data_IF_563495879451
#
_entry.id   IF_563495879451
#
_cell.length_a   1.000
_cell.length_b   1.000
_cell.length_c   1.000
_cell.angle_alpha   90.00
_cell.angle_beta   90.00
_cell.angle_gamma   90.00
#
_symmetry.space_group_name_H-M   'P 1'
#
loop_
_entity.id
_entity.type
_entity.pdbx_description
1 polymer ?
#
# COMPACT_ATOMS: atom_id res chain seq x y z
N UNK A 1 -54.06 15.71 21.14
CA UNK A 1 -55.18 14.19 21.61
C UNK A 1 -54.60 13.43 20.83
N UNK A 2 -53.66 12.25 21.24
CA UNK A 2 -53.27 11.79 22.88
C UNK A 2 -54.00 10.42 22.59
N UNK A 3 -52.77 9.40 22.74
CA UNK A 3 -52.75 8.41 23.32
C UNK A 3 -51.25 7.83 23.44
N UNK A 4 -50.63 8.33 24.81
CA UNK A 4 -49.41 7.94 24.69
C UNK A 4 -49.54 6.95 26.09
N UNK A 5 -48.39 5.83 26.06
CA UNK A 5 -47.85 4.74 26.42
C UNK A 5 -48.26 3.72 26.92
N UNK A 6 -47.57 2.95 27.47
CA UNK A 6 -46.97 1.52 27.88
C UNK A 6 -47.47 0.18 27.16
N UNK A 7 -46.20 -0.80 26.86
CA UNK A 7 -46.16 -1.45 28.01
C UNK A 7 -44.36 -2.18 27.67
N UNK A 8 -43.65 -1.90 29.22
CA UNK A 8 -42.34 -2.42 29.31
C UNK A 8 -42.95 -3.74 29.89
N UNK A 9 -42.27 -4.28 29.74
CA UNK A 9 -42.44 -5.46 30.82
C UNK A 9 -41.44 -6.51 30.65
N UNK A 10 -40.13 -6.18 31.51
CA UNK A 10 -39.83 -7.21 32.22
C UNK A 10 -39.59 -8.76 31.95
N UNK A 11 -37.82 -8.56 32.19
CA UNK A 11 -37.31 -10.15 32.45
C UNK A 11 -36.40 -9.27 33.55
N UNK A 12 -36.33 -9.51 34.78
CA UNK A 12 -35.65 -9.38 35.53
C UNK A 12 -34.60 -10.71 35.53
N UNK A 13 -33.29 -11.07 36.21
CA UNK A 13 -32.90 -12.45 36.77
C UNK A 13 -32.24 -13.16 35.43
N UNK A 14 -30.98 -13.04 35.16
CA UNK A 14 -29.90 -13.90 35.22
C UNK A 14 -28.59 -12.83 35.46
N UNK A 15 -28.48 -12.36 36.44
CA UNK A 15 -26.75 -11.87 37.03
C UNK A 15 -25.72 -12.97 36.78
N UNK A 16 -25.20 -13.48 35.82
CA UNK A 16 -23.94 -13.90 35.22
C UNK A 16 -23.29 -12.66 35.90
N UNK A 17 -22.56 -13.30 37.02
CA UNK A 17 -21.21 -12.00 37.15
C UNK A 17 -20.21 -12.24 36.22
N UNK A 18 -19.79 -11.38 34.90
CA UNK A 18 -18.83 -11.80 34.29
C UNK A 18 -17.07 -11.65 35.32
N UNK A 19 -16.45 -12.09 35.45
CA UNK A 19 -15.08 -12.67 35.79
C UNK A 19 -14.08 -11.60 35.39
N UNK A 20 -13.76 -10.58 36.70
CA UNK A 20 -12.62 -9.55 36.07
C UNK A 20 -11.85 -10.31 35.32
N UNK A 21 -11.36 -9.70 34.44
CA UNK A 21 -9.66 -10.30 34.07
C UNK A 21 -8.77 -10.68 35.01
N UNK A 22 -8.25 -11.86 35.83
CA UNK A 22 -7.06 -11.92 36.40
C UNK A 22 -5.87 -11.17 35.40
N UNK A 23 -5.20 -10.75 36.53
CA UNK A 23 -4.03 -10.09 36.43
C UNK A 23 -2.82 -11.19 36.38
N UNK A 24 -2.55 -11.36 35.09
CA UNK A 24 -1.67 -12.38 34.85
C UNK A 24 -0.27 -12.04 35.51
N UNK A 25 0.14 -12.25 36.44
CA UNK A 25 1.06 -11.60 37.38
C UNK A 25 2.94 -12.56 36.11
N UNK A 26 3.13 -11.13 35.72
CA UNK A 26 4.92 -11.59 34.73
C UNK A 26 5.16 -12.30 35.52
N UNK A 27 6.14 -13.17 35.06
CA UNK A 27 6.81 -14.15 35.69
C UNK A 27 7.99 -13.32 35.04
N UNK A 28 9.14 -13.41 36.50
CA UNK A 28 10.44 -12.91 35.83
C UNK A 28 11.03 -12.81 34.71
N UNK A 29 11.83 -12.37 34.07
CA UNK A 29 12.58 -12.81 33.41
C UNK A 29 14.09 -13.55 33.44
N UNK A 30 14.25 -14.96 33.55
CA UNK A 30 14.98 -15.62 33.97
C UNK A 30 16.34 -15.32 32.97
N UNK A 31 17.69 -15.53 33.25
CA UNK A 31 19.06 -15.03 33.01
C UNK A 31 19.38 -15.21 31.09
N UNK A 32 19.86 -14.36 30.70
CA UNK A 32 20.70 -14.94 29.39
C UNK A 32 21.41 -15.15 29.30
N UNK A 33 21.79 -16.80 29.35
CA UNK A 33 23.04 -17.47 29.18
C UNK A 33 24.18 -16.51 28.23
N UNK A 34 25.43 -16.54 28.17
CA UNK A 34 25.79 -16.09 27.04
C UNK A 34 25.86 -16.75 25.88
N UNK A 35 25.22 -16.24 24.81
CA UNK A 35 25.77 -17.42 23.46
C UNK A 35 27.11 -17.11 23.30
N UNK A 36 27.81 -18.15 22.99
CA UNK A 36 29.32 -18.05 22.58
C UNK A 36 28.96 -17.59 21.36
N UNK A 37 30.06 -17.19 20.95
CA UNK A 37 30.29 -16.64 19.81
C UNK A 37 30.73 -17.43 18.58
N UNK A 38 29.84 -17.63 17.71
CA UNK A 38 30.01 -18.68 16.26
C UNK A 38 30.80 -17.65 15.54
N UNK A 39 32.17 -17.52 15.00
CA UNK A 39 32.73 -17.21 14.09
C UNK A 39 32.63 -17.75 12.79
N UNK A 40 31.70 -17.45 12.03
CA UNK A 40 31.84 -17.63 10.94
C UNK A 40 30.21 -17.42 10.38
N UNK A 41 29.18 -16.31 10.35
CA UNK A 41 28.27 -15.93 9.71
C UNK A 41 28.51 -15.16 8.47
N UNK A 42 27.90 -15.82 7.43
CA UNK A 42 27.98 -14.99 5.91
C UNK A 42 26.75 -13.62 6.10
N UNK A 43 27.27 -12.38 6.20
CA UNK A 43 26.61 -11.28 6.14
C UNK A 43 25.28 -11.66 6.09
N UNK A 44 24.55 -11.78 6.75
CA UNK A 44 22.94 -11.11 6.28
C UNK A 44 22.74 -10.21 5.45
N UNK A 45 22.49 -9.89 4.45
CA UNK A 45 22.09 -9.11 3.20
C UNK A 45 21.07 -8.22 4.28
N UNK A 46 21.45 -6.99 4.99
CA UNK A 46 20.74 -5.50 5.08
C UNK A 46 19.60 -5.46 4.95
N UNK A 47 18.41 -5.49 5.54
CA UNK A 47 17.26 -4.95 4.94
C UNK A 47 17.10 -3.89 4.55
N UNK A 48 16.61 -3.19 3.47
CA UNK A 48 16.02 -1.45 3.17
C UNK A 48 16.16 -0.79 4.55
N UNK A 49 16.68 -0.10 5.00
CA UNK A 49 15.62 0.41 6.31
C UNK A 49 14.41 1.81 5.60
N UNK A 50 13.77 2.08 6.67
CA UNK A 50 13.20 3.44 6.27
C UNK A 50 13.79 4.55 6.15
N UNK A 51 13.42 5.67 5.08
CA UNK A 51 13.93 6.60 5.24
C UNK A 51 13.24 7.71 5.93
N UNK A 52 14.12 9.22 5.96
CA UNK A 52 13.35 9.96 6.94
C UNK A 52 12.06 10.81 6.39
N UNK A 53 11.08 10.89 7.17
CA UNK A 53 9.87 11.11 7.03
C UNK A 53 9.63 12.45 7.06
N UNK A 54 10.33 13.74 7.16
CA UNK A 54 10.69 14.98 7.36
C UNK A 54 9.81 15.98 6.65
N UNK A 55 8.89 16.50 6.82
CA UNK A 55 8.15 16.93 5.19
C UNK A 55 8.81 17.84 4.43
N UNK A 56 8.97 17.78 3.01
CA UNK A 56 9.47 18.86 2.21
C UNK A 56 8.99 19.71 1.65
N UNK A 57 8.06 19.89 1.67
CA UNK A 57 6.96 20.84 1.07
C UNK A 57 6.96 20.39 -0.57
N UNK A 58 7.62 19.21 -1.08
CA UNK A 58 7.90 18.97 -2.44
C UNK A 58 6.64 17.53 -3.29
N UNK A 59 6.74 16.73 -1.84
CA UNK A 59 6.15 15.47 -2.06
C UNK A 59 7.02 13.96 -2.29
N UNK A 60 8.53 13.97 -1.46
CA UNK A 60 9.07 13.37 -1.60
C UNK A 60 9.19 12.33 -0.62
N UNK A 61 8.31 12.61 0.51
CA UNK A 61 8.28 11.37 1.30
C UNK A 61 6.39 11.13 1.57
N UNK A 62 6.65 9.61 2.23
CA UNK A 62 5.07 8.46 2.16
C UNK A 62 4.59 9.02 3.03
N UNK A 63 5.27 9.91 4.11
CA UNK A 63 4.11 10.95 4.96
C UNK A 63 3.19 12.36 4.13
N UNK A 64 3.98 12.99 2.90
CA UNK A 64 3.46 13.60 1.86
C UNK A 64 2.89 12.96 1.09
N UNK A 65 3.06 11.70 0.44
CA UNK A 65 2.36 11.46 -0.55
C UNK A 65 1.22 10.71 -0.30
N UNK A 66 1.29 9.56 0.78
CA UNK A 66 0.32 8.52 0.97
C UNK A 66 -1.22 9.19 1.03
N UNK A 67 -1.39 10.06 1.70
CA UNK A 67 -2.51 10.45 1.73
C UNK A 67 -3.43 11.12 0.87
N UNK A 68 -2.68 11.26 -0.24
CA UNK A 68 -2.90 11.57 -2.07
C UNK A 68 -3.35 10.23 -2.34
N UNK A 69 -2.38 9.46 -2.44
CA UNK A 69 -2.50 7.95 -3.21
C UNK A 69 -3.15 7.28 -2.52
N UNK A 70 -4.00 7.61 -0.88
CA UNK A 70 -4.37 7.09 -0.49
C UNK A 70 -6.39 7.11 -1.24
N UNK A 71 -6.45 8.57 -1.58
CA UNK A 71 -7.75 9.21 -1.67
C UNK A 71 -7.93 9.07 -3.75
N UNK A 72 -6.93 8.83 -4.22
CA UNK A 72 -7.16 8.32 -5.44
C UNK A 72 -6.54 6.61 -5.67
N UNK A 73 -6.77 6.06 -4.76
CA UNK A 73 -6.69 4.58 -5.07
C UNK A 73 -7.72 4.24 -5.95
N UNK A 74 -9.25 4.28 -6.24
CA UNK A 74 -9.55 3.77 -7.18
C UNK A 74 -9.19 4.00 -8.90
N UNK A 75 -8.44 5.30 -8.58
CA UNK A 75 -7.23 5.81 -9.78
C UNK A 75 -6.00 5.15 -10.12
N UNK A 76 -5.50 4.65 -9.13
CA UNK A 76 -4.17 4.24 -9.05
C UNK A 76 -3.55 3.66 -10.87
N UNK A 77 -4.63 2.82 -11.61
CA UNK A 77 -4.19 2.40 -13.00
C UNK A 77 -5.67 2.67 -13.57
N UNK A 78 -5.23 2.50 -15.10
CA UNK A 78 -6.28 2.80 -16.17
C UNK A 78 -5.61 1.45 -17.63
N UNK A 79 -7.05 1.21 -17.73
CA UNK A 79 -6.78 0.51 -19.23
C UNK A 79 -7.16 1.35 -19.99
N UNK A 80 -6.27 0.98 -21.52
CA UNK A 80 -7.03 1.37 -22.18
C UNK A 80 -6.53 0.57 -23.69
N UNK A 81 -7.78 -0.04 -24.45
CA UNK A 81 -7.01 -0.77 -25.68
C UNK A 81 -6.59 0.38 -27.08
N UNK A 82 -5.66 0.37 -27.70
CA UNK A 82 -5.01 1.23 -28.47
C UNK A 82 -3.82 0.49 -29.03
N UNK A 83 -3.67 1.15 -30.59
CA UNK A 83 -2.54 0.24 -31.20
C UNK A 83 -2.67 -1.48 -31.61
N UNK A 84 -3.76 -1.88 -31.27
CA UNK A 84 -4.31 -3.68 -31.13
C UNK A 84 -3.21 -4.20 -29.84
N UNK A 85 -3.34 -3.51 -28.59
CA UNK A 85 -2.76 -3.45 -27.57
C UNK A 85 -3.11 -2.99 -26.21
N UNK A 86 -3.48 -3.75 -25.47
CA UNK A 86 -4.21 -3.53 -24.30
C UNK A 86 -3.07 -2.44 -23.08
N UNK A 87 -3.34 -1.58 -23.02
CA UNK A 87 -2.08 -0.31 -22.11
C UNK A 87 -2.58 -0.24 -20.68
N UNK A 88 -1.86 -0.72 -20.04
CA UNK A 88 -2.10 -0.80 -18.46
C UNK A 88 -1.09 0.49 -18.01
N UNK A 89 -1.88 1.73 -17.57
CA UNK A 89 -1.25 2.89 -17.46
C UNK A 89 -1.08 2.75 -15.76
N UNK A 90 -0.26 3.49 -15.42
CA UNK A 90 0.22 3.68 -14.04
C UNK A 90 0.81 5.17 -14.10
N UNK A 91 0.21 6.14 -14.28
CA UNK A 91 0.66 7.19 -14.75
C UNK A 91 0.36 8.28 -13.26
N UNK A 92 -0.77 7.70 -12.46
CA UNK A 92 -1.52 8.47 -11.37
C UNK A 92 -0.52 8.16 -10.14
N UNK A 93 0.19 6.98 -10.34
CA UNK A 93 1.29 6.57 -8.99
C UNK A 93 2.33 7.25 -9.63
N UNK A 94 2.73 6.93 -10.96
CA UNK A 94 4.44 7.94 -11.35
C UNK A 94 4.35 9.39 -11.02
N UNK A 95 3.20 9.70 -10.65
CA UNK A 95 3.23 11.43 -10.23
C UNK A 95 3.26 11.73 -9.07
N UNK A 96 3.61 10.69 -8.22
CA UNK A 96 3.71 10.90 -6.80
C UNK A 96 4.83 9.69 -6.30
N UNK A 97 5.39 9.02 -7.47
CA UNK A 97 6.79 8.12 -7.29
C UNK A 97 7.62 8.43 -6.41
N UNK A 98 8.41 9.43 -5.73
CA UNK A 98 9.26 10.52 -4.69
C UNK A 98 8.82 10.20 -3.62
N UNK A 99 7.68 9.54 -2.61
CA UNK A 99 7.73 9.01 -1.57
C UNK A 99 7.54 7.51 -1.88
N UNK A 100 8.06 7.28 -2.70
CA UNK A 100 7.85 5.54 -3.15
C UNK A 100 9.31 4.60 -2.73
N UNK A 101 8.77 3.66 -2.57
CA UNK A 101 9.87 2.47 -2.38
C UNK A 101 10.14 2.12 -4.01
N UNK A 102 8.65 1.87 -4.10
CA UNK A 102 8.79 0.95 -5.17
C UNK A 102 7.19 0.54 -5.13
N UNK A 103 6.91 0.43 -7.08
CA UNK A 103 5.41 0.04 -7.54
C UNK A 103 5.82 -1.28 -8.65
N UNK A 104 4.41 -2.19 -7.56
CA UNK A 104 4.64 -3.36 -8.37
C UNK A 104 2.90 -3.93 -8.87
N UNK A 105 3.02 -4.75 -9.64
CA UNK A 105 1.64 -5.15 -10.14
C UNK A 105 1.62 -6.73 -10.57
N UNK A 106 0.46 -7.11 -11.10
CA UNK A 106 0.21 -8.35 -11.22
C UNK A 106 -0.97 -8.03 -12.26
N UNK A 107 -1.07 -8.68 -13.25
CA UNK A 107 -2.72 -9.15 -14.23
C UNK A 107 -3.09 -10.17 -14.34
N UNK A 108 -3.74 -10.86 -14.05
CA UNK A 108 -4.91 -11.75 -14.23
C UNK A 108 -4.47 -12.82 -13.49
N UNK A 109 -3.97 -12.93 -12.08
CA UNK A 109 -3.57 -13.07 -10.96
C UNK A 109 -2.07 -13.69 -11.15
N UNK A 110 -1.24 -13.35 -11.95
CA UNK A 110 -0.14 -13.47 -12.78
C UNK A 110 0.76 -13.42 -11.32
N UNK A 111 2.15 -13.24 -11.66
CA UNK A 111 3.16 -13.26 -10.43
C UNK A 111 3.35 -11.72 -10.59
N UNK A 112 3.56 -11.26 -9.47
CA UNK A 112 3.98 -9.44 -9.33
C UNK A 112 4.98 -9.52 -9.51
N UNK A 113 5.13 -8.23 -10.38
CA UNK A 113 6.37 -7.46 -11.32
C UNK A 113 6.37 -6.11 -11.05
N UNK A 114 7.52 -5.71 -10.53
CA UNK A 114 8.16 -4.50 -10.43
C UNK A 114 8.07 -3.68 -11.55
N UNK A 115 7.31 -2.40 -11.49
CA UNK A 115 6.98 -1.63 -12.45
C UNK A 115 8.61 -0.94 -12.36
N UNK A 116 9.32 -0.28 -13.73
CA UNK A 116 9.91 0.15 -14.34
C UNK A 116 9.67 1.83 -13.59
N UNK A 117 10.46 2.48 -12.98
CA UNK A 117 10.05 3.98 -12.92
C UNK A 117 11.65 4.51 -13.63
N UNK A 118 11.75 6.27 -13.56
CA UNK A 118 11.99 7.22 -13.50
C UNK A 118 13.01 7.79 -12.59
N UNK A 119 13.88 8.05 -11.93
CA UNK A 119 14.49 8.75 -10.91
C UNK A 119 13.83 10.28 -10.65
N UNK A 120 14.06 9.62 -9.25
CA UNK A 120 12.82 11.54 -8.71
C UNK A 120 14.31 12.54 -9.06
N UNK A 121 13.40 13.93 -9.84
CA UNK A 121 14.26 14.98 -10.23
C UNK A 121 14.73 15.81 -9.16
N UNK A 122 15.00 15.21 -7.92
CA UNK A 122 15.25 16.26 -6.55
C UNK A 122 16.27 17.88 -6.72
N UNK A 123 16.65 17.83 -7.44
CA UNK A 123 17.38 18.94 -8.65
C UNK A 123 16.37 20.01 -8.83
N UNK A 124 15.30 19.53 -9.15
CA UNK A 124 14.23 20.59 -9.69
C UNK A 124 12.91 21.01 -8.76
N UNK A 125 12.00 21.87 -9.30
CA UNK A 125 11.00 22.61 -8.77
C UNK A 125 9.75 21.46 -8.30
N UNK A 126 9.79 20.89 -9.82
CA UNK A 126 8.66 19.46 -9.32
C UNK A 126 9.48 17.77 -9.12
N UNK A 127 10.14 17.64 -8.65
CA UNK A 127 10.61 16.31 -8.60
C UNK A 127 9.74 14.95 -9.24
N UNK A 128 8.78 15.15 -8.90
CA UNK A 128 7.97 13.89 -9.27
C UNK A 128 7.11 14.19 -10.48
N UNK A 129 7.44 15.46 -11.61
CA UNK A 129 7.41 15.50 -13.06
C UNK A 129 7.93 14.23 -14.19
N UNK A 130 7.17 13.66 -14.91
CA UNK A 130 7.05 12.71 -15.94
C UNK A 130 7.64 13.07 -17.10
N UNK A 131 8.84 12.92 -17.12
CA UNK A 131 10.13 13.35 -18.34
C UNK A 131 9.77 12.23 -19.90
N UNK A 132 9.14 11.27 -19.41
CA UNK A 132 9.26 9.94 -20.01
C UNK A 132 10.38 9.73 -21.12
N UNK A 133 11.13 9.54 -20.37
CA UNK A 133 12.51 9.69 -21.03
C UNK A 133 12.84 8.31 -20.69
N UNK A 134 12.71 7.17 -21.68
CA UNK A 134 13.21 5.66 -21.29
C UNK A 134 12.59 5.04 -20.67
N UNK A 135 11.54 5.31 -19.74
CA UNK A 135 10.12 4.59 -19.07
C UNK A 135 8.90 5.22 -19.67
N UNK A 136 8.44 4.34 -20.41
CA UNK A 136 7.20 4.57 -20.58
C UNK A 136 5.43 4.83 -19.46
N UNK A 137 5.01 5.34 -19.00
CA UNK A 137 3.64 5.45 -17.88
C UNK A 137 2.74 4.39 -18.19
N UNK A 138 3.46 3.36 -18.90
CA UNK A 138 2.55 2.01 -18.91
C UNK A 138 2.88 0.88 -19.76
N UNK A 139 2.36 -0.20 -19.39
CA UNK A 139 2.97 -1.26 -19.54
C UNK A 139 1.77 -2.21 -20.65
N UNK A 140 2.52 -2.87 -21.71
CA UNK A 140 1.70 -3.27 -22.86
C UNK A 140 1.60 -4.71 -22.76
N UNK A 141 0.06 -5.22 -23.22
CA UNK A 141 -0.44 -6.36 -23.21
C UNK A 141 -0.82 -7.03 -24.70
N UNK A 142 -1.03 -8.14 -24.76
CA UNK A 142 -1.99 -8.44 -26.38
C UNK A 142 -3.58 -7.84 -26.11
N UNK A 143 -4.06 -7.47 -26.96
CA UNK A 143 -5.12 -6.79 -27.00
C UNK A 143 -6.55 -7.97 -26.51
N UNK A 144 -6.87 -7.38 -25.33
CA UNK A 144 -8.49 -8.05 -24.65
C UNK A 144 -7.65 -9.19 -23.94
N UNK A 145 -6.43 -9.00 -23.37
CA UNK A 145 -5.96 -9.97 -22.72
C UNK A 145 -6.38 -9.23 -20.92
N UNK A 146 -5.90 -7.99 -20.80
CA UNK A 146 -6.11 -8.07 -19.34
C UNK A 146 -7.38 -7.52 -19.06
N UNK A 147 -7.59 -8.80 -17.66
CA UNK A 147 -9.39 -8.94 -17.17
C UNK A 147 -9.37 -7.96 -16.12
N UNK A 148 -8.11 -8.32 -14.86
CA UNK A 148 -7.90 -8.02 -13.68
C UNK A 148 -6.52 -7.26 -13.18
N UNK A 149 -6.03 -5.91 -12.59
CA UNK A 149 -4.91 -5.66 -12.47
C UNK A 149 -5.05 -5.61 -11.02
N UNK A 150 -3.62 -6.12 -10.17
CA UNK A 150 -3.24 -5.95 -9.03
C UNK A 150 -2.16 -5.56 -8.73
N UNK A 151 -1.90 -4.30 -7.54
CA UNK A 151 -1.10 -3.30 -7.69
C UNK A 151 -0.86 -3.25 -6.17
N UNK A 152 0.91 -3.29 -5.68
CA UNK A 152 1.35 -3.12 -4.26
C UNK A 152 2.06 -1.78 -4.92
N UNK A 153 1.92 -0.99 -3.58
CA UNK A 153 2.61 0.44 -3.45
C UNK A 153 3.68 0.25 -2.09
N UNK A 154 4.70 0.21 -1.99
CA UNK A 154 5.61 0.18 -0.93
C UNK A 154 6.19 1.62 -1.09
N UNK A 155 5.93 2.11 0.04
CA UNK A 155 6.28 3.82 0.93
C UNK A 155 7.82 3.89 1.25
N UNK A 156 8.30 4.96 0.24
CA UNK A 156 10.03 4.91 1.17
C UNK A 156 9.72 4.44 3.21
N UNK A 157 9.06 5.07 4.05
CA UNK A 157 8.97 4.45 4.92
C UNK A 157 8.61 2.99 5.28
N UNK A 158 8.88 2.27 4.41
CA UNK A 158 8.66 0.54 4.08
C UNK A 158 6.81 0.08 4.24
N UNK A 159 6.37 1.46 5.12
CA UNK A 159 4.72 0.75 4.48
C UNK A 159 4.10 0.35 3.43
N UNK A 160 2.87 -0.42 3.63
CA UNK A 160 2.64 -0.89 1.93
C UNK A 160 1.02 -0.85 2.14
N UNK A 161 0.74 -0.46 0.63
CA UNK A 161 -0.54 -0.72 0.64
C UNK A 161 -0.78 -1.33 -0.73
N UNK A 162 -2.01 -1.42 -1.20
CA UNK A 162 -2.19 -2.35 -2.02
C UNK A 162 -3.98 -2.13 -3.20
N UNK A 163 -4.45 -2.37 -4.14
CA UNK A 163 -5.28 -2.30 -4.64
C UNK A 163 -5.43 -3.59 -6.15
N UNK A 164 -6.86 -3.51 -6.19
CA UNK A 164 -7.59 -4.87 -7.41
C UNK A 164 -8.14 -4.22 -7.93
N UNK A 165 -7.97 -4.26 -9.44
CA UNK A 165 -9.38 -3.73 -9.78
C UNK A 165 -9.66 -4.69 -11.08
N UNK A 166 -10.93 -4.50 -11.26
CA UNK A 166 -11.12 -5.11 -12.72
C UNK A 166 -11.59 -4.39 -13.90
N UNK A 167 -11.23 -5.01 -14.89
CA UNK A 167 -10.83 -4.27 -16.25
C UNK A 167 -12.43 -3.18 -16.07
N UNK A 168 -13.69 -3.15 -16.25
CA UNK A 168 -14.76 -2.63 -16.10
C UNK A 168 -14.51 -1.43 -15.75
N UNK A 169 -13.87 -1.25 -14.10
CA UNK A 169 -13.45 -0.02 -13.41
C UNK A 169 -12.51 0.85 -13.52
N UNK A 170 -11.66 0.68 -14.32
CA UNK A 170 -10.74 1.28 -14.76
C UNK A 170 -10.44 1.15 -16.49
N UNK A 171 -11.62 0.33 -17.35
CA UNK A 171 -11.26 0.73 -18.81
C UNK A 171 -11.48 2.39 -18.77
N UNK A 172 -10.71 3.33 -19.43
CA UNK A 172 -10.58 4.41 -20.22
C UNK A 172 -11.62 4.85 -21.31
N UNK A 173 -12.25 5.59 -21.19
CA UNK A 173 -12.63 5.90 -22.26
C UNK A 173 -12.84 6.18 -23.82
#
# INVERSE_FOLDING_TARGET
MDAILAIVAIWLAFGHAIPAPQAETAAPADAAAPVPDVPGGTPAASLPAAEDQTPTGRFTTAGEVRPILMATRPQWVGVRSYGGQDLVYFTNLLAWRCGLAQIAYAVNGGAMQVLDTEPCHLDTATPNALRLEGVLPYVAFPPGSVERVEVQVTFDDLSIAAGSYARPEIAMP
#
